data_IF_726768901022
#
_entry.id   IF_726768901022
#
_cell.length_a   1.000
_cell.length_b   1.000
_cell.length_c   1.000
_cell.angle_alpha   90.00
_cell.angle_beta   90.00
_cell.angle_gamma   90.00
#
_symmetry.space_group_name_H-M   'P 1'
#
loop_
_entity.id
_entity.type
_entity.pdbx_description
1 polymer ?
#
# COMPACT_ATOMS: atom_id res chain seq x y z
N UNK A 1 -13.49 12.38 21.22
CA UNK A 1 -14.65 12.49 20.73
C UNK A 1 -16.07 11.57 20.76
N UNK A 2 -17.07 12.08 20.88
CA UNK A 2 -18.28 11.10 20.70
C UNK A 2 -18.38 10.52 19.35
N UNK A 3 -18.17 9.27 18.84
CA UNK A 3 -18.60 7.95 17.84
C UNK A 3 -19.54 8.83 17.18
N UNK A 4 -19.23 9.01 15.82
CA UNK A 4 -20.71 9.31 14.64
C UNK A 4 -21.21 8.68 14.46
N UNK A 5 -20.77 7.08 14.06
CA UNK A 5 -21.35 6.46 13.52
C UNK A 5 -21.40 5.35 14.36
N UNK A 6 -22.95 4.17 14.27
CA UNK A 6 -22.99 3.12 15.22
C UNK A 6 -22.41 1.88 14.94
N UNK A 7 -21.74 1.29 13.76
CA UNK A 7 -21.60 0.71 12.52
C UNK A 7 -20.46 1.05 11.04
N UNK A 8 -19.35 0.04 11.38
CA UNK A 8 -18.41 0.79 10.08
C UNK A 8 -18.09 -0.50 9.72
N UNK A 9 -18.26 -1.09 8.50
CA UNK A 9 -17.31 -1.79 7.30
C UNK A 9 -16.77 -1.50 6.65
N UNK A 10 -15.20 -2.59 7.10
CA UNK A 10 -13.95 -2.35 6.21
C UNK A 10 -13.92 -3.32 5.32
N UNK A 11 -14.58 -3.25 3.63
CA UNK A 11 -14.25 -3.61 2.76
C UNK A 11 -12.77 -4.10 2.07
N UNK A 12 -12.15 -5.25 3.01
CA UNK A 12 -10.38 -5.23 2.57
C UNK A 12 -9.93 -6.55 2.46
N UNK A 13 -9.12 -7.11 2.20
CA UNK A 13 -8.55 -8.14 2.04
C UNK A 13 -7.30 -8.09 3.44
N UNK A 14 -7.35 -9.06 4.49
CA UNK A 14 -7.03 -9.26 5.61
C UNK A 14 -5.51 -9.32 5.46
N UNK A 15 -4.79 -9.83 4.64
CA UNK A 15 -3.22 -10.08 4.06
C UNK A 15 -2.87 -8.74 3.60
N UNK A 16 -3.90 -7.79 3.60
CA UNK A 16 -3.11 -6.53 2.91
C UNK A 16 -2.64 -5.61 4.74
N UNK A 17 -1.37 -5.33 4.70
CA UNK A 17 -0.72 -4.51 5.83
C UNK A 17 -1.71 -3.23 6.47
N UNK A 18 -2.39 -2.84 5.45
CA UNK A 18 -3.26 -2.11 5.77
C UNK A 18 -4.78 -2.21 6.80
N UNK A 19 -5.10 -3.28 6.56
CA UNK A 19 -6.02 -3.43 6.86
C UNK A 19 -6.33 -3.51 8.91
N UNK A 20 -5.26 -3.53 9.28
CA UNK A 20 -5.34 -3.19 10.89
C UNK A 20 -5.43 -1.82 10.99
N UNK A 21 -4.38 -1.07 9.78
CA UNK A 21 -4.59 0.47 10.28
C UNK A 21 -6.47 0.63 9.88
N UNK A 22 -7.05 0.43 8.80
CA UNK A 22 -8.21 0.87 8.75
C UNK A 22 -9.13 0.63 9.93
N UNK A 23 -9.16 -0.64 10.45
CA UNK A 23 -9.49 -1.22 11.23
C UNK A 23 -9.96 -0.39 12.82
N UNK A 24 -8.44 0.29 13.05
CA UNK A 24 -8.21 1.06 14.45
C UNK A 24 -8.91 2.30 13.93
N UNK A 25 -8.82 2.97 12.75
CA UNK A 25 -9.46 3.94 12.41
C UNK A 25 -10.86 3.90 12.41
N UNK A 26 -11.35 3.42 11.68
CA UNK A 26 -13.24 2.97 11.92
C UNK A 26 -13.17 2.95 13.55
N UNK A 27 -12.56 2.18 13.95
CA UNK A 27 -12.60 2.01 15.75
C UNK A 27 -12.72 3.60 16.02
N UNK A 28 -12.09 4.16 15.88
CA UNK A 28 -11.94 5.47 16.15
C UNK A 28 -13.29 7.00 15.89
N UNK A 29 -14.25 5.79 15.09
CA UNK A 29 -15.20 6.77 14.59
C UNK A 29 -16.51 6.29 14.50
N UNK A 30 -16.51 4.67 14.97
CA UNK A 30 -17.70 4.36 14.87
C UNK A 30 -17.92 3.30 16.16
N UNK A 31 -18.70 3.11 16.91
CA UNK A 31 -19.31 2.25 18.40
C UNK A 31 -18.88 0.76 17.81
N UNK A 32 -19.17 0.16 16.68
CA UNK A 32 -18.47 -1.04 16.12
C UNK A 32 -18.22 -1.05 14.89
N UNK A 33 -17.01 -1.77 14.76
CA UNK A 33 -16.21 -1.79 13.48
C UNK A 33 -16.52 -4.03 12.83
N UNK A 34 -16.65 -4.18 11.90
CA UNK A 34 -16.46 -5.40 11.54
C UNK A 34 -15.09 -4.96 9.76
N UNK A 35 -14.55 -6.49 9.77
CA UNK A 35 -13.99 -6.50 8.51
C UNK A 35 -14.51 -6.96 7.89
N UNK A 36 -14.48 -7.19 6.61
CA UNK A 36 -15.26 -8.30 4.98
C UNK A 36 -14.12 -8.56 4.40
N UNK A 37 -13.47 -9.64 4.14
CA UNK A 37 -12.99 -9.68 3.43
C UNK A 37 -13.14 -10.93 2.21
N UNK A 38 -13.74 -10.01 0.86
CA UNK A 38 -14.38 -10.54 -0.04
C UNK A 38 -13.80 -11.71 -0.70
N UNK A 39 -12.78 -11.87 -0.59
CA UNK A 39 -11.56 -13.28 -1.41
C UNK A 39 -11.69 -14.10 -0.32
N UNK A 40 -12.49 -14.26 0.61
CA UNK A 40 -12.63 -15.38 1.93
C UNK A 40 -13.90 -16.03 1.04
N UNK A 41 -14.75 -15.34 0.45
CA UNK A 41 -16.11 -15.90 0.11
C UNK A 41 -15.98 -16.05 -1.81
N UNK A 42 -14.69 -16.12 -2.07
CA UNK A 42 -14.76 -16.54 -3.56
C UNK A 42 -13.43 -17.93 -3.70
N UNK A 43 -14.45 -19.13 -4.41
CA UNK A 43 -13.73 -20.04 -4.69
C UNK A 43 -12.13 -20.16 -5.18
N UNK A 44 -11.50 -20.67 -4.62
CA UNK A 44 -9.74 -20.76 -5.28
C UNK A 44 -10.30 -20.81 -7.12
N UNK A 45 -11.09 -21.97 -7.15
CA UNK A 45 -11.61 -22.45 -8.85
C UNK A 45 -11.78 -21.18 -9.36
N UNK A 46 -12.70 -20.20 -8.96
CA UNK A 46 -13.17 -19.16 -9.82
C UNK A 46 -12.47 -17.92 -9.93
N UNK A 47 -11.38 -17.90 -8.95
CA UNK A 47 -9.92 -17.11 -9.46
C UNK A 47 -9.35 -17.68 -10.34
N UNK A 48 -8.81 -18.65 -10.15
CA UNK A 48 -8.10 -19.87 -11.30
C UNK A 48 -8.82 -19.15 -12.78
N UNK A 49 -10.01 -19.67 -12.43
CA UNK A 49 -10.37 -19.74 -14.02
C UNK A 49 -10.38 -18.20 -14.05
N UNK A 50 -10.93 -16.94 -13.68
CA UNK A 50 -10.96 -15.57 -13.78
C UNK A 50 -9.87 -15.00 -14.26
N UNK A 51 -8.37 -15.43 -13.81
CA UNK A 51 -6.77 -15.49 -14.35
C UNK A 51 -6.82 -15.91 -15.97
N UNK A 52 -7.45 -16.91 -16.31
CA UNK A 52 -7.38 -17.60 -17.59
C UNK A 52 -8.69 -16.67 -18.33
N UNK A 53 -8.89 -16.33 -18.17
CA UNK A 53 -10.51 -15.66 -18.74
C UNK A 53 -9.71 -14.46 -19.28
N UNK A 54 -8.92 -13.62 -18.62
CA UNK A 54 -8.09 -12.43 -19.13
C UNK A 54 -7.61 -12.46 -20.69
N UNK A 55 -7.12 -14.21 -20.58
CA UNK A 55 -6.71 -14.27 -22.17
C UNK A 55 -7.47 -15.03 -23.05
N UNK A 56 -8.94 -14.49 -22.93
CA UNK A 56 -10.25 -15.03 -23.74
C UNK A 56 -10.12 -13.75 -24.44
N UNK A 57 -11.43 -13.78 -25.93
CA UNK A 57 -12.04 -13.16 -26.10
C UNK A 57 -12.72 -11.84 -25.27
N UNK A 58 -12.99 -10.71 -25.37
CA UNK A 58 -13.79 -9.82 -24.72
C UNK A 58 -15.34 -10.63 -24.25
N UNK A 59 -15.63 -10.91 -25.47
CA UNK A 59 -17.24 -10.94 -25.10
C UNK A 59 -17.38 -12.34 -23.96
N UNK A 60 -16.67 -13.12 -24.19
CA UNK A 60 -16.56 -14.37 -23.37
C UNK A 60 -16.14 -14.27 -21.83
N UNK A 61 -15.14 -13.14 -21.59
CA UNK A 61 -14.63 -12.66 -20.39
C UNK A 61 -15.99 -11.83 -19.36
N UNK A 62 -16.48 -11.29 -20.43
CA UNK A 62 -17.44 -10.31 -19.75
C UNK A 62 -18.14 -10.98 -19.63
N UNK A 63 -19.04 -11.93 -20.32
CA UNK A 63 -19.88 -12.79 -19.68
C UNK A 63 -19.55 -13.82 -18.32
N UNK A 64 -18.28 -14.50 -18.05
CA UNK A 64 -17.59 -15.07 -16.99
C UNK A 64 -17.83 -13.78 -15.81
N UNK A 65 -17.28 -12.20 -16.29
CA UNK A 65 -16.81 -11.22 -14.99
C UNK A 65 -18.09 -10.77 -14.42
N UNK A 66 -19.45 -10.56 -15.44
CA UNK A 66 -20.24 -10.39 -14.93
C UNK A 66 -21.02 -11.43 -14.25
N UNK A 67 -21.06 -12.66 -14.43
CA UNK A 67 -21.23 -13.76 -13.49
C UNK A 67 -20.55 -13.87 -11.92
N UNK A 68 -19.23 -14.10 -12.28
CA UNK A 68 -18.23 -13.67 -10.67
C UNK A 68 -18.80 -12.37 -10.07
N UNK A 69 -18.68 -11.03 -10.67
CA UNK A 69 -18.79 -9.81 -9.94
C UNK A 69 -20.75 -10.21 -9.44
N UNK A 70 -21.59 -10.42 -10.16
CA UNK A 70 -22.93 -10.68 -9.46
C UNK A 70 -23.10 -11.73 -8.31
N UNK A 71 -22.47 -12.38 -8.60
CA UNK A 71 -22.30 -13.50 -6.85
C UNK A 71 -21.47 -13.18 -6.20
N UNK A 72 -20.57 -12.43 -5.88
CA UNK A 72 -20.05 -11.52 -5.09
C UNK A 72 -20.61 -10.62 -4.89
N UNK A 73 -20.93 -9.76 -5.44
CA UNK A 73 -22.10 -8.40 -4.65
C UNK A 73 -23.41 -8.95 -4.16
N UNK A 74 -23.91 -10.26 -4.76
CA UNK A 74 -24.81 -10.89 -3.54
C UNK A 74 -24.36 -10.78 -2.47
N UNK A 75 -23.10 -11.97 -2.12
CA UNK A 75 -23.09 -12.30 -0.65
C UNK A 75 -22.60 -10.82 -0.17
N UNK A 76 -21.56 -9.81 -0.33
CA UNK A 76 -21.61 -8.26 -0.05
C UNK A 76 -23.06 -7.93 0.61
N UNK A 77 -23.98 -7.66 -0.16
CA UNK A 77 -24.87 -7.46 -0.11
C UNK A 77 -26.09 -8.21 0.92
N UNK A 78 -25.96 -9.51 0.91
CA UNK A 78 -26.69 -9.61 2.06
C UNK A 78 -25.94 -10.01 3.45
N UNK A 79 -24.36 -9.64 3.61
CA UNK A 79 -23.26 -8.91 4.83
C UNK A 79 -23.70 -7.55 5.16
N UNK A 80 -23.89 -6.80 4.14
CA UNK A 80 -24.41 -5.31 4.45
C UNK A 80 -26.03 -5.02 4.94
N UNK A 81 -26.83 -5.81 4.39
CA UNK A 81 -28.35 -6.46 4.87
C UNK A 81 -28.36 -6.85 6.51
N UNK A 82 -27.15 -7.38 6.80
CA UNK A 82 -27.22 -8.64 8.31
C UNK A 82 -26.40 -7.11 9.41
N UNK A 83 -25.62 -6.80 8.82
CA UNK A 83 -24.88 -6.02 9.88
C UNK A 83 -25.02 -4.48 9.56
N UNK A 84 -26.00 -4.14 8.74
CA UNK A 84 -26.33 -2.88 8.40
C UNK A 84 -25.68 -1.60 8.93
N UNK A 85 -24.38 -1.61 7.88
CA UNK A 85 -23.43 -0.20 8.00
C UNK A 85 -24.11 0.87 8.32
N UNK A 86 -23.44 2.13 9.07
CA UNK A 86 -23.51 3.34 8.52
C UNK A 86 -22.83 4.00 8.00
N UNK A 87 -21.16 3.55 8.19
CA UNK A 87 -20.27 3.56 7.46
C UNK A 87 -19.76 1.90 6.70
N UNK A 88 -19.50 2.72 4.86
CA UNK A 88 -18.44 1.48 4.51
C UNK A 88 -17.21 2.06 4.03
N UNK A 89 -15.80 1.67 4.34
CA UNK A 89 -14.88 2.08 3.76
C UNK A 89 -14.36 0.70 3.44
N UNK A 90 -13.71 0.77 1.62
CA UNK A 90 -13.27 0.67 0.89
C UNK A 90 -12.14 0.10 0.25
N UNK A 91 -11.21 -0.55 0.35
CA UNK A 91 -10.03 -0.73 0.43
C UNK A 91 -9.40 -1.37 -1.15
N UNK A 92 -9.42 -0.81 -2.62
CA UNK A 92 -9.08 -1.01 -3.69
C UNK A 92 -10.23 -2.65 -4.06
N UNK A 93 -11.23 -2.54 -4.23
CA UNK A 93 -12.17 -3.74 -4.36
C UNK A 93 -12.27 -4.08 -5.86
N UNK A 94 -11.84 -4.86 -6.60
CA UNK A 94 -11.63 -5.29 -7.67
C UNK A 94 -13.15 -6.06 -8.06
N UNK A 95 -13.72 -6.17 -7.19
CA UNK A 95 -15.00 -6.83 -7.40
C UNK A 95 -16.50 -6.12 -7.01
N UNK A 96 -16.19 -4.98 -6.98
CA UNK A 96 -17.47 -4.10 -6.73
C UNK A 96 -18.45 -3.45 -7.99
N UNK A 97 -19.73 -4.11 -8.17
CA UNK A 97 -20.50 -2.94 -8.89
C UNK A 97 -21.04 -1.73 -8.83
N UNK A 98 -21.30 -0.87 -9.31
CA UNK A 98 -21.71 0.25 -9.14
C UNK A 98 -22.85 0.16 -8.62
N UNK A 99 -23.80 -0.54 -9.24
CA UNK A 99 -25.26 -0.79 -8.43
C UNK A 99 -25.24 -1.18 -7.24
N UNK A 100 -23.89 -1.96 -6.79
CA UNK A 100 -23.56 -2.54 -5.04
C UNK A 100 -23.49 -0.75 -4.47
N UNK A 101 -22.94 -0.38 -5.21
CA UNK A 101 -22.00 1.23 -4.50
C UNK A 101 -23.69 2.08 -4.52
N UNK A 102 -24.31 1.83 -5.30
CA UNK A 102 -26.02 2.83 -4.72
C UNK A 102 -26.83 2.22 -4.21
N UNK A 103 -26.81 0.80 -3.43
CA UNK A 103 -27.30 0.16 -2.65
C UNK A 103 -27.01 0.15 -1.35
N UNK A 104 -25.65 0.51 -1.06
CA UNK A 104 -25.01 0.84 0.19
C UNK A 104 -24.88 2.16 -0.03
N UNK A 105 -25.15 3.35 -0.54
CA UNK A 105 -25.64 4.64 -0.43
C UNK A 105 -27.02 4.63 0.45
N UNK A 106 -27.56 3.87 0.07
CA UNK A 106 -29.11 4.40 0.58
C UNK A 106 -29.11 4.35 2.20
N UNK A 107 -28.34 3.72 2.96
CA UNK A 107 -28.27 3.33 4.64
C UNK A 107 -26.95 4.30 5.06
N UNK A 108 -25.75 3.82 4.37
CA UNK A 108 -24.51 4.04 4.81
C UNK A 108 -23.62 5.37 3.78
N UNK A 109 -22.25 5.91 4.72
CA UNK A 109 -21.60 6.76 3.84
C UNK A 109 -20.83 5.30 3.17
N UNK A 110 -19.72 6.08 2.00
CA UNK A 110 -19.22 5.49 1.13
C UNK A 110 -18.05 5.69 0.78
N UNK A 111 -16.81 5.45 1.71
CA UNK A 111 -15.54 6.04 1.46
C UNK A 111 -14.77 5.19 0.76
N UNK A 112 -13.88 5.40 -0.11
CA UNK A 112 -12.84 4.62 -0.77
C UNK A 112 -11.48 4.94 -0.73
N UNK A 113 -10.70 4.18 -0.04
CA UNK A 113 -9.42 4.35 -0.13
C UNK A 113 -8.39 3.12 -1.66
N UNK A 114 -7.94 4.33 -1.95
CA UNK A 114 -7.31 3.96 -3.40
C UNK A 114 -6.26 3.72 -3.32
N UNK A 115 -5.10 2.10 -2.85
CA UNK A 115 -3.90 2.05 -2.86
C UNK A 115 -3.01 1.71 -4.25
N UNK A 116 -3.85 1.61 -5.11
CA UNK A 116 -2.93 1.19 -6.55
C UNK A 116 -4.11 2.67 -7.51
N UNK A 117 -3.38 2.98 -8.28
CA UNK A 117 -3.79 4.07 -9.47
C UNK A 117 -5.08 3.52 -9.78
N UNK A 118 -6.28 4.93 -9.77
CA UNK A 118 -7.47 4.59 -10.94
C UNK A 118 -7.46 4.31 -12.14
N UNK A 119 -6.31 5.03 -12.76
CA UNK A 119 -6.37 4.70 -14.19
C UNK A 119 -5.21 3.85 -14.88
N UNK A 120 -4.90 2.52 -13.63
CA UNK A 120 -3.29 2.14 -14.36
C UNK A 120 -3.88 0.38 -13.71
N UNK A 121 -5.16 0.60 -12.98
CA UNK A 121 -5.63 -0.65 -12.52
C UNK A 121 -6.13 -1.69 -13.88
N UNK A 122 -5.79 -2.64 -14.79
CA UNK A 122 -6.01 -2.91 -15.75
C UNK A 122 -7.30 -3.88 -15.30
N UNK A 123 -7.84 -4.12 -14.23
CA UNK A 123 -8.56 -5.27 -13.75
C UNK A 123 -10.09 -5.20 -13.89
N UNK A 124 -10.48 -3.99 -13.24
CA UNK A 124 -11.63 -3.47 -12.76
C UNK A 124 -12.55 -2.49 -13.85
N UNK A 125 -13.10 -3.13 -15.03
CA UNK A 125 -13.92 -1.70 -15.85
C UNK A 125 -14.93 -0.94 -15.14
N UNK A 126 -15.21 -1.69 -14.13
CA UNK A 126 -16.10 -0.55 -13.19
C UNK A 126 -15.73 0.26 -12.17
N UNK A 127 -14.28 0.18 -11.65
CA UNK A 127 -13.65 0.70 -11.07
C UNK A 127 -13.90 2.53 -10.62
N UNK A 128 -13.78 3.13 -11.69
CA UNK A 128 -14.18 4.27 -11.92
C UNK A 128 -15.73 4.94 -11.71
N UNK A 129 -16.34 3.68 -12.33
CA UNK A 129 -18.12 4.17 -11.91
C UNK A 129 -18.21 3.68 -10.46
N UNK A 130 -18.07 2.72 -9.79
CA UNK A 130 -17.66 2.78 -8.11
C UNK A 130 -17.84 4.21 -7.20
N UNK A 131 -16.30 4.37 -7.57
CA UNK A 131 -15.71 5.61 -7.23
C UNK A 131 -16.65 7.08 -7.27
N UNK A 132 -17.33 6.73 -8.40
CA UNK A 132 -18.62 8.19 -8.91
C UNK A 132 -19.55 7.73 -7.83
N UNK A 133 -20.38 7.15 -7.03
CA UNK A 133 -20.86 7.08 -6.02
C UNK A 133 -20.35 7.35 -4.90
N UNK A 134 -19.12 7.60 -4.30
CA UNK A 134 -18.23 7.80 -3.24
C UNK A 134 -18.74 8.94 -2.72
N UNK A 135 -18.74 8.98 -1.50
CA UNK A 135 -18.98 10.41 -0.42
C UNK A 135 -17.89 10.82 -0.62
N UNK A 136 -16.57 10.07 -0.34
CA UNK A 136 -15.33 10.57 -0.23
C UNK A 136 -13.95 9.23 -0.89
N UNK A 137 -13.36 9.77 -1.82
CA UNK A 137 -12.06 9.10 -2.39
C UNK A 137 -10.81 9.74 -1.28
N UNK A 138 -10.21 8.40 -0.58
CA UNK A 138 -8.69 8.69 0.14
C UNK A 138 -7.65 8.47 -0.95
N UNK A 139 -6.90 9.17 -1.01
CA UNK A 139 -5.78 9.01 -2.12
C UNK A 139 -3.79 8.98 -1.51
N UNK A 140 -3.10 8.29 -1.42
CA UNK A 140 -2.20 8.38 -0.82
C UNK A 140 -1.15 9.86 -2.31
N UNK A 141 -1.84 9.80 -3.50
CA UNK A 141 -0.50 10.40 -4.82
C UNK A 141 -1.90 11.47 -4.91
N UNK A 142 -1.34 12.42 -5.14
CA UNK A 142 -1.70 14.02 -5.07
C UNK A 142 -2.20 14.02 -7.09
N UNK A 143 -1.80 13.73 -7.69
CA UNK A 143 -1.82 13.60 -9.23
C UNK A 143 -2.80 12.96 -9.64
N UNK A 144 -3.20 11.25 -8.60
CA UNK A 144 -4.48 10.98 -8.66
C UNK A 144 -5.75 12.03 -8.74
N UNK A 145 -5.52 12.62 -7.39
CA UNK A 145 -6.89 13.40 -7.22
C UNK A 145 -7.04 14.31 -8.40
N UNK A 146 -5.87 15.41 -8.49
CA UNK A 146 -6.42 15.76 -9.80
C UNK A 146 -6.91 15.17 -11.30
N UNK A 147 -6.81 13.99 -11.53
CA UNK A 147 -6.56 13.25 -12.61
C UNK A 147 -8.47 13.18 -12.26
N UNK A 148 -9.13 12.62 -11.04
CA UNK A 148 -10.23 12.11 -10.92
C UNK A 148 -10.86 13.86 -10.72
N UNK A 149 -10.36 14.68 -10.01
CA UNK A 149 -11.21 16.01 -10.40
C UNK A 149 -11.40 16.35 -11.98
N UNK A 150 -10.02 16.21 -12.51
CA UNK A 150 -10.50 16.68 -14.02
C UNK A 150 -12.00 15.84 -14.74
N UNK A 151 -11.74 14.59 -14.51
CA UNK A 151 -13.25 13.87 -14.96
C UNK A 151 -14.69 13.69 -14.09
N UNK A 152 -14.81 14.90 -12.89
CA UNK A 152 -15.68 15.85 -12.28
C UNK A 152 -16.01 14.90 -11.35
N UNK A 153 -15.00 14.15 -10.78
CA UNK A 153 -14.73 13.44 -8.85
C UNK A 153 -14.25 14.07 -7.91
N UNK A 154 -15.04 15.05 -7.36
CA UNK A 154 -14.24 16.42 -6.83
C UNK A 154 -14.13 15.70 -5.04
N UNK A 155 -14.65 14.90 -4.63
CA UNK A 155 -14.77 14.06 -3.04
C UNK A 155 -13.19 13.48 -3.30
N UNK A 156 -12.29 14.25 -3.28
CA UNK A 156 -10.97 13.85 -3.29
C UNK A 156 -10.19 13.99 -2.05
N UNK A 157 -9.52 13.11 -1.41
CA UNK A 157 -8.58 13.53 -0.20
C UNK A 157 -7.35 13.07 -0.41
N UNK A 158 -6.06 13.57 -0.28
CA UNK A 158 -4.67 13.10 -0.03
C UNK A 158 -4.64 12.46 1.47
N UNK A 159 -4.93 11.24 1.64
CA UNK A 159 -4.56 10.44 2.83
C UNK A 159 -3.58 9.82 3.17
N UNK A 160 -3.04 10.03 4.47
CA UNK A 160 -1.94 9.32 4.37
C UNK A 160 -2.19 8.11 5.42
N UNK A 161 -2.41 6.88 5.81
CA UNK A 161 -3.02 6.23 6.69
C UNK A 161 -1.68 5.77 7.63
N UNK A 162 -0.17 6.28 7.65
CA UNK A 162 0.47 5.82 8.62
C UNK A 162 1.15 4.58 8.92
N UNK A 163 1.68 4.68 10.20
CA UNK A 163 2.59 3.29 10.18
C UNK A 163 1.52 2.81 11.10
N UNK A 164 1.71 1.08 10.36
CA UNK A 164 0.85 0.06 11.32
C UNK A 164 1.75 -0.42 12.14
N UNK A 165 1.78 0.14 13.76
CA UNK A 165 2.12 -0.10 14.71
C UNK A 165 2.62 -1.50 15.56
N UNK A 166 1.04 -2.37 14.95
CA UNK A 166 1.12 -3.58 15.12
C UNK A 166 1.92 -4.53 14.86
N UNK A 167 2.11 -4.51 12.93
CA UNK A 167 2.29 -5.00 12.14
C UNK A 167 3.97 -4.57 12.27
N UNK A 168 4.54 -3.24 12.21
CA UNK A 168 6.06 -2.93 11.89
C UNK A 168 6.19 -1.66 13.04
N UNK A 169 7.25 -2.92 13.72
CA UNK A 169 8.04 -2.07 15.51
C UNK A 169 9.15 -2.30 15.21
N UNK A 170 9.97 -1.46 16.08
CA UNK A 170 11.29 -2.13 16.50
C UNK A 170 11.25 -3.40 17.35
N UNK A 171 12.33 -4.61 17.24
CA UNK A 171 12.66 -4.99 17.79
C UNK A 171 13.72 -4.94 19.02
N UNK A 172 13.63 -5.64 19.86
CA UNK A 172 14.98 -5.04 21.32
C UNK A 172 15.12 -6.01 21.54
N UNK A 173 14.61 -7.99 21.43
CA UNK A 173 15.27 -8.56 21.88
C UNK A 173 16.12 -9.97 20.83
N UNK A 174 17.31 -10.12 21.43
CA UNK A 174 17.83 -10.99 20.87
C UNK A 174 17.58 -12.07 20.14
N UNK A 175 16.91 -13.17 20.57
CA UNK A 175 16.07 -14.34 20.32
C UNK A 175 14.94 -14.11 18.92
N UNK A 176 14.18 -12.57 19.22
CA UNK A 176 13.19 -12.25 18.00
C UNK A 176 14.36 -12.48 17.07
N UNK A 177 15.06 -12.33 16.79
CA UNK A 177 16.10 -11.97 15.62
C UNK A 177 16.43 -12.99 15.27
N UNK A 178 16.56 -14.04 15.79
CA UNK A 178 17.43 -15.48 15.37
C UNK A 178 16.68 -16.38 14.20
N UNK A 179 17.64 -16.83 13.21
CA UNK A 179 17.81 -17.12 11.98
C UNK A 179 17.51 -16.09 10.89
N UNK A 180 17.67 -14.61 10.55
CA UNK A 180 17.68 -13.78 9.65
C UNK A 180 19.00 -12.95 9.65
N UNK A 181 19.93 -12.71 9.04
CA UNK A 181 20.93 -12.65 8.88
C UNK A 181 20.92 -10.65 8.37
N UNK A 182 21.51 -10.34 9.45
CA UNK A 182 21.93 -8.44 9.37
C UNK A 182 22.43 -7.94 7.92
N UNK A 183 21.90 -6.99 7.39
CA UNK A 183 22.08 -6.62 5.91
C UNK A 183 22.17 -5.27 6.14
N UNK A 184 23.54 -4.58 5.09
CA UNK A 184 23.45 -3.02 4.87
C UNK A 184 22.09 -2.77 4.13
N UNK A 185 21.63 -3.36 3.07
CA UNK A 185 21.02 -2.75 1.70
C UNK A 185 20.12 -4.23 1.89
N UNK A 186 18.63 -3.63 2.02
CA UNK A 186 17.59 -5.00 1.96
C UNK A 186 16.52 -3.98 0.67
N UNK A 187 16.33 -5.10 -0.09
CA UNK A 187 15.29 -5.29 -0.73
C UNK A 187 14.37 -6.01 -1.02
N UNK A 188 12.66 -5.42 -0.77
CA UNK A 188 11.96 -6.62 -0.70
C UNK A 188 10.98 -6.68 -1.78
N UNK A 189 10.31 -6.98 -2.88
CA UNK A 189 9.36 -6.51 -3.67
C UNK A 189 9.37 -7.10 -5.40
N UNK A 190 8.70 -7.24 -5.78
CA UNK A 190 8.35 -7.55 -7.06
C UNK A 190 8.99 -7.08 -7.92
N UNK A 191 9.25 -7.83 -9.20
CA UNK A 191 9.67 -6.73 -10.01
C UNK A 191 8.47 -7.05 -11.62
N UNK A 192 8.88 -6.33 -12.56
CA UNK A 192 7.64 -6.45 -13.84
C UNK A 192 8.84 -6.88 -15.21
N UNK A 193 7.63 -7.02 -16.29
CA UNK A 193 8.17 -7.75 -17.20
C UNK A 193 8.79 -6.39 -18.66
N UNK A 194 8.07 -5.39 -18.24
CA UNK A 194 8.26 -4.42 -18.44
C UNK A 194 9.47 -3.11 -18.37
N UNK A 195 9.35 -2.00 -19.04
CA UNK A 195 10.21 -0.69 -18.86
C UNK A 195 10.18 -0.57 -17.26
N UNK A 196 9.23 -0.49 -16.20
CA UNK A 196 9.29 -0.76 -15.34
C UNK A 196 10.00 -1.55 -14.20
N UNK A 197 10.26 -2.96 -14.63
CA UNK A 197 11.11 -4.06 -14.22
C UNK A 197 12.46 -3.22 -14.40
N UNK A 198 12.85 -2.86 -16.00
CA UNK A 198 13.94 -2.26 -15.96
C UNK A 198 14.71 -1.01 -14.90
N UNK A 199 13.59 -0.09 -15.29
CA UNK A 199 13.89 1.12 -14.09
C UNK A 199 14.21 0.62 -12.48
N UNK A 200 13.82 -0.53 -12.04
CA UNK A 200 13.31 -1.31 -10.29
C UNK A 200 15.16 -1.49 -10.65
N UNK A 201 15.20 -2.52 -11.82
CA UNK A 201 16.55 -3.40 -11.76
C UNK A 201 17.69 -2.38 -11.62
N UNK A 202 18.31 -1.05 -12.58
CA UNK A 202 18.96 -0.12 -12.38
C UNK A 202 18.85 0.25 -11.07
N UNK A 203 17.71 0.75 -10.43
CA UNK A 203 17.74 1.33 -9.21
C UNK A 203 18.94 0.42 -8.19
N UNK A 204 18.75 -1.03 -8.10
CA UNK A 204 18.80 -2.02 -7.13
C UNK A 204 19.66 -2.30 -7.50
N UNK A 205 20.40 -2.07 -8.38
CA UNK A 205 22.16 -2.73 -9.09
C UNK A 205 23.28 -1.30 -8.40
N UNK A 206 22.18 -0.50 -8.54
CA UNK A 206 23.64 0.73 -7.43
C UNK A 206 23.61 0.28 -5.88
N UNK A 207 22.97 -1.03 -5.55
CA UNK A 207 23.30 -1.16 -4.17
C UNK A 207 24.25 -2.77 -3.88
N UNK A 208 24.14 -3.13 -5.71
CA UNK A 208 25.49 -4.62 -5.32
C UNK A 208 26.52 -4.54 -4.50
N UNK A 209 27.43 -3.69 -4.76
CA UNK A 209 28.33 -3.05 -4.01
C UNK A 209 28.60 -2.99 -2.22
N UNK A 210 27.51 -3.39 -1.69
CA UNK A 210 26.83 -3.71 -0.11
C UNK A 210 26.93 -5.21 0.12
N UNK A 211 26.59 -4.78 1.14
CA UNK A 211 25.83 -6.47 1.99
C UNK A 211 24.68 -5.98 1.32
N UNK A 212 24.40 -6.23 0.44
CA UNK A 212 23.00 -6.65 -0.05
C UNK A 212 21.96 -7.87 -0.31
N UNK A 213 20.94 -7.75 0.15
CA UNK A 213 19.99 -9.05 -0.59
C UNK A 213 18.19 -8.21 -0.92
N UNK A 214 18.25 -9.01 -2.42
CA UNK A 214 17.00 -8.59 -2.91
C UNK A 214 16.22 -9.89 -2.76
N UNK A 215 14.79 -9.59 -2.34
CA UNK A 215 13.89 -10.83 -2.35
C UNK A 215 12.45 -10.39 -3.71
N UNK A 216 12.61 -11.31 -4.02
CA UNK A 216 11.11 -11.08 -4.88
C UNK A 216 10.79 -11.86 -5.69
N UNK A 217 9.97 -12.02 -6.68
CA UNK A 217 9.36 -12.68 -8.11
C UNK A 217 10.66 -13.29 -9.04
N UNK A 218 10.11 -14.38 -9.77
CA UNK A 218 11.08 -14.72 -10.99
C UNK A 218 11.02 -13.40 -12.28
N UNK A 219 10.29 -12.56 -12.17
CA UNK A 219 10.74 -11.87 -13.26
C UNK A 219 11.72 -11.09 -12.82
N UNK A 220 12.68 -10.69 -11.59
CA UNK A 220 13.61 -10.11 -11.51
C UNK A 220 14.62 -10.77 -12.60
N UNK A 221 15.03 -12.24 -12.75
CA UNK A 221 15.63 -12.93 -13.41
C UNK A 221 16.02 -12.87 -15.00
N UNK A 222 14.72 -11.70 -15.42
CA UNK A 222 14.75 -11.04 -17.01
C UNK A 222 15.84 -10.07 -16.94
N UNK A 223 15.91 -9.11 -16.00
CA UNK A 223 17.12 -8.40 -15.95
C UNK A 223 18.05 -8.26 -15.69
N UNK A 224 18.48 -10.03 -14.97
CA UNK A 224 20.53 -10.21 -15.12
C UNK A 224 20.86 -10.03 -16.30
N UNK A 225 20.48 -10.34 -17.66
CA UNK A 225 21.40 -10.04 -18.69
C UNK A 225 21.89 -8.77 -18.57
N UNK A 226 21.10 -7.62 -18.13
CA UNK A 226 21.46 -6.41 -18.13
C UNK A 226 21.80 -5.58 -16.90
N UNK A 227 22.10 -6.27 -15.84
CA UNK A 227 22.51 -5.54 -14.36
C UNK A 227 23.01 -7.13 -13.66
N UNK A 228 23.85 -8.11 -14.02
CA UNK A 228 24.37 -9.11 -13.59
C UNK A 228 24.91 -9.55 -12.61
N UNK A 229 25.24 -8.42 -11.64
CA UNK A 229 25.74 -8.23 -10.45
C UNK A 229 24.29 -8.63 -9.51
N UNK A 230 23.12 -8.43 -9.95
CA UNK A 230 22.05 -8.87 -9.03
C UNK A 230 21.47 -10.08 -8.78
N UNK A 231 22.16 -10.76 -9.55
CA UNK A 231 21.78 -12.11 -9.78
C UNK A 231 22.26 -13.20 -8.24
N UNK A 232 23.54 -12.68 -7.90
CA UNK A 232 24.34 -13.29 -6.95
C UNK A 232 23.39 -12.99 -5.44
N UNK A 233 23.00 -11.79 -5.48
CA UNK A 233 22.01 -10.86 -4.69
C UNK A 233 20.64 -11.02 -4.54
N UNK A 234 20.21 -11.63 -5.46
CA UNK A 234 18.78 -12.31 -5.76
C UNK A 234 18.40 -14.08 -4.96
N UNK A 235 17.21 -13.31 -4.47
CA UNK A 235 16.51 -14.62 -3.82
C UNK A 235 15.08 -14.45 -4.40
N UNK A 236 15.13 -15.55 -5.40
CA UNK A 236 13.28 -15.77 -5.52
C UNK A 236 12.29 -16.08 -3.65
N UNK A 237 11.74 -15.36 -4.02
CA UNK A 237 10.47 -15.74 -2.88
C UNK A 237 8.98 -15.11 -3.54
N UNK A 238 8.18 -16.03 -2.88
CA UNK A 238 6.78 -15.44 -3.02
C UNK A 238 6.20 -14.12 -1.62
N UNK A 239 5.19 -14.68 -1.39
CA UNK A 239 4.61 -13.84 -0.14
C UNK A 239 5.80 -14.25 1.10
N UNK A 240 6.19 -12.91 1.48
CA UNK A 240 6.86 -13.30 3.00
C UNK A 240 5.92 -12.40 4.24
N UNK A 241 5.59 -13.67 5.04
CA UNK A 241 4.81 -13.06 5.94
C UNK A 241 4.95 -11.80 6.85
N UNK A 242 4.35 -10.81 6.96
CA UNK A 242 4.33 -9.45 8.07
C UNK A 242 5.21 -9.39 8.82
N UNK A 243 5.32 -10.74 10.11
CA UNK A 243 6.29 -10.80 10.88
C UNK A 243 7.55 -11.26 10.68
N UNK A 244 7.85 -11.61 9.73
CA UNK A 244 9.28 -12.15 9.24
C UNK A 244 9.78 -10.91 8.44
N UNK A 245 8.82 -9.88 7.79
CA UNK A 245 9.25 -8.87 6.91
C UNK A 245 9.68 -8.34 7.85
N UNK A 246 8.98 -7.42 9.11
CA UNK A 246 9.14 -7.25 10.10
C UNK A 246 10.40 -7.48 10.58
N UNK A 247 11.23 -8.29 10.99
CA UNK A 247 12.56 -9.14 11.31
C UNK A 247 13.55 -8.58 10.12
N UNK A 248 13.25 -9.11 9.34
CA UNK A 248 13.74 -8.83 7.73
C UNK A 248 14.47 -6.83 8.23
N UNK A 249 13.24 -6.14 8.19
CA UNK A 249 13.65 -4.45 8.27
C UNK A 249 14.35 -4.28 9.45
N UNK A 250 14.05 -4.95 10.28
CA UNK A 250 14.90 -4.94 12.00
C UNK A 250 16.85 -4.91 11.60
N UNK A 251 16.64 -5.97 11.15
CA UNK A 251 18.26 -6.50 10.49
C UNK A 251 18.61 -5.83 9.16
N UNK A 252 17.92 -4.58 8.37
CA UNK A 252 18.49 -4.32 7.72
C UNK A 252 19.04 -2.68 8.03
N UNK A 253 20.13 -2.08 7.73
CA UNK A 253 20.48 -0.76 7.90
C UNK A 253 19.90 0.16 6.69
N UNK A 254 19.62 -0.16 5.77
CA UNK A 254 18.90 0.97 4.95
C UNK A 254 17.87 -0.08 4.23
N UNK A 255 16.44 0.69 2.95
CA UNK A 255 15.41 -0.34 2.79
C UNK A 255 15.33 1.41 2.00
N UNK A 256 15.83 0.76 0.07
CA UNK A 256 15.45 1.47 -0.99
C UNK A 256 14.07 0.98 -0.85
N UNK A 257 13.11 2.38 -1.19
CA UNK A 257 11.80 2.65 -1.78
C UNK A 257 11.30 3.12 -2.56
N UNK A 258 11.09 2.48 -4.06
CA UNK A 258 10.43 2.65 -5.47
C UNK A 258 8.94 2.75 -5.05
N UNK A 259 9.09 3.76 -6.32
CA UNK A 259 7.47 3.92 -6.58
C UNK A 259 7.06 2.46 -7.52
N UNK A 260 5.48 2.32 -7.39
CA UNK A 260 4.63 1.12 -8.57
C UNK A 260 4.43 2.09 -9.47
N UNK A 261 4.35 1.44 -10.90
CA UNK A 261 4.19 1.87 -11.82
C UNK A 261 2.64 3.10 -12.03
N UNK A 262 1.81 2.72 -11.09
CA UNK A 262 1.03 3.82 -11.02
C UNK A 262 1.31 5.23 -10.09
N UNK A 263 2.19 5.15 -9.43
CA UNK A 263 2.30 5.98 -8.44
C UNK A 263 3.19 7.16 -8.82
N UNK A 264 3.04 8.52 -9.10
CA UNK A 264 3.77 9.52 -9.91
C UNK A 264 3.79 10.61 -9.08
N UNK A 265 3.09 11.02 -7.96
CA UNK A 265 3.49 12.26 -7.46
C UNK A 265 3.63 11.78 -5.96
N UNK A 266 2.81 10.56 -5.58
CA UNK A 266 2.68 9.75 -4.15
C UNK A 266 4.18 9.04 -3.75
N UNK A 267 3.76 8.17 -2.88
CA UNK A 267 4.37 7.40 -1.66
C UNK A 267 3.80 5.58 -1.76
N UNK A 268 5.12 4.94 -1.92
CA UNK A 268 4.81 3.70 -1.73
C UNK A 268 4.80 3.38 0.05
N UNK A 269 3.98 2.45 0.53
CA UNK A 269 3.68 1.70 1.75
C UNK A 269 5.18 1.62 2.72
N UNK A 270 6.04 0.89 1.96
CA UNK A 270 7.31 0.72 2.15
C UNK A 270 8.31 1.38 2.85
N UNK A 271 7.54 2.77 2.52
CA UNK A 271 8.08 3.96 3.16
C UNK A 271 7.78 3.71 5.02
N UNK A 272 6.77 3.63 5.49
CA UNK A 272 6.15 3.12 6.37
C UNK A 272 6.78 2.28 7.26
N UNK A 273 6.95 1.02 6.85
CA UNK A 273 6.79 -0.33 6.88
C UNK A 273 8.34 -0.13 7.46
N UNK A 274 8.95 0.22 6.23
CA UNK A 274 10.55 0.44 6.82
C UNK A 274 10.90 1.54 8.63
N UNK A 275 10.16 2.49 8.47
CA UNK A 275 10.25 3.85 9.11
C UNK A 275 9.63 2.89 10.55
N UNK A 276 8.71 2.05 10.18
CA UNK A 276 7.84 1.64 11.84
C UNK A 276 9.28 0.59 12.20
N UNK A 277 9.55 -0.48 11.96
CA UNK A 277 10.76 -1.30 12.04
C UNK A 277 11.78 -0.75 12.60
N UNK A 278 12.26 0.84 12.29
CA UNK A 278 13.28 1.48 12.68
C UNK A 278 14.71 1.20 11.56
N UNK A 279 14.27 1.25 10.52
CA UNK A 279 15.14 1.36 9.55
C UNK A 279 15.19 2.72 8.49
N UNK A 280 16.29 3.01 8.22
CA UNK A 280 15.81 3.85 7.43
C UNK A 280 15.79 3.74 5.58
N UNK A 281 14.90 3.99 5.48
CA UNK A 281 14.10 4.08 4.27
C UNK A 281 15.22 5.27 2.93
N UNK A 282 15.68 4.60 1.96
CA UNK A 282 16.33 5.59 0.67
C UNK A 282 14.96 5.56 -0.41
N UNK A 283 14.47 7.08 -0.14
CA UNK A 283 12.98 7.45 -1.08
C UNK A 283 13.25 7.41 -1.97
N UNK A 284 12.86 6.87 -3.08
CA UNK A 284 12.67 7.32 -4.71
C UNK A 284 11.98 8.86 -4.85
N UNK A 285 12.64 10.28 -5.40
CA UNK A 285 12.20 11.19 -4.89
C UNK A 285 10.45 10.98 -5.43
N UNK A 286 9.56 11.99 -4.88
CA UNK A 286 8.01 12.15 -5.26
C UNK A 286 7.94 13.44 -5.05
N UNK A 287 7.00 13.80 -5.60
CA UNK A 287 6.55 15.08 -5.13
C UNK A 287 5.77 15.46 -3.40
N UNK A 288 4.86 14.65 -3.52
CA UNK A 288 3.97 14.11 -2.22
C UNK A 288 5.10 14.25 -0.85
N UNK A 289 5.82 13.51 -1.56
CA UNK A 289 6.81 12.77 0.14
C UNK A 289 7.84 14.20 0.51
N UNK A 290 8.09 15.21 -0.19
CA UNK A 290 8.52 16.47 -0.39
C UNK A 290 7.56 17.41 0.62
N UNK A 291 6.52 17.51 -0.51
CA UNK A 291 5.48 18.87 -0.50
C UNK A 291 4.61 18.70 0.55
N UNK A 292 4.36 17.25 0.92
CA UNK A 292 2.99 17.03 1.45
C UNK A 292 3.27 16.02 2.66
N UNK A 293 4.45 14.74 2.41
CA UNK A 293 4.11 14.07 3.56
C UNK A 293 4.86 14.12 5.29
N UNK A 294 6.25 14.62 3.86
CA UNK A 294 6.75 15.31 5.72
C UNK A 294 6.81 16.99 5.82
N UNK A 295 5.67 17.67 4.94
CA UNK A 295 5.62 18.92 4.96
C UNK A 295 5.31 19.71 7.24
N UNK A 296 6.51 20.53 6.84
CA UNK A 296 6.77 20.61 8.58
C UNK A 296 7.75 20.24 9.27
N UNK A 297 7.89 18.77 9.25
CA UNK A 297 8.81 17.67 9.62
C UNK A 297 10.48 18.70 9.85
N UNK A 298 10.99 18.63 10.47
CA UNK A 298 12.42 19.30 10.38
C UNK A 298 13.67 18.41 9.93
N UNK A 299 13.21 16.84 9.76
CA UNK A 299 14.07 16.06 8.70
C UNK A 299 13.44 15.49 7.37
N UNK A 300 14.22 15.16 6.54
CA UNK A 300 13.69 14.71 5.49
C UNK A 300 14.18 13.60 5.18
N UNK A 301 13.72 12.06 4.74
CA UNK A 301 14.75 11.10 4.30
C UNK A 301 15.29 11.11 3.40
N UNK A 302 16.24 10.60 3.19
CA UNK A 302 17.02 10.77 2.16
C UNK A 302 16.50 10.35 0.49
N UNK A 303 16.16 11.62 0.01
CA UNK A 303 15.56 11.20 -1.52
C UNK A 303 16.24 10.97 -2.67
N UNK A 304 16.51 9.60 -3.53
CA UNK A 304 17.06 8.97 -4.45
C UNK A 304 16.42 10.27 -5.86
N UNK A 305 17.06 11.05 -6.14
CA UNK A 305 17.29 12.08 -7.24
C UNK A 305 17.56 11.90 -8.51
N UNK A 306 18.60 11.21 -8.07
CA UNK A 306 19.58 10.34 -9.53
C UNK A 306 20.07 9.16 -8.91
N UNK A 307 19.12 8.33 -10.15
CA UNK A 307 19.68 6.32 -9.51
C UNK A 307 20.97 6.28 -9.67
N UNK A 308 21.78 6.60 -10.31
CA UNK A 308 23.05 6.27 -10.40
C UNK A 308 23.85 6.77 -9.18
N UNK A 309 23.50 8.13 -8.54
CA UNK A 309 23.80 8.41 -7.24
C UNK A 309 23.51 7.43 -5.90
N UNK A 310 22.25 6.62 -5.95
CA UNK A 310 21.68 5.90 -5.26
C UNK A 310 23.24 5.45 -4.16
N UNK A 311 23.64 4.73 -4.39
CA UNK A 311 24.95 4.16 -4.16
C UNK A 311 25.65 5.14 -3.26
N UNK A 312 25.94 5.94 -3.48
CA UNK A 312 26.68 7.09 -3.31
C UNK A 312 25.74 7.78 -1.81
N UNK A 313 24.32 8.13 -1.81
CA UNK A 313 23.40 8.29 -0.85
C UNK A 313 23.64 6.83 0.06
N UNK A 314 23.57 5.76 -0.28
CA UNK A 314 23.65 4.75 0.70
C UNK A 314 24.95 4.37 1.59
N UNK A 315 26.46 4.84 0.60
CA UNK A 315 27.53 4.79 1.29
C UNK A 315 27.66 5.89 2.42
N UNK A 316 27.35 6.81 2.42
CA UNK A 316 26.79 7.92 3.19
C UNK A 316 26.57 7.68 4.77
N UNK A 317 25.13 6.97 4.43
CA UNK A 317 24.14 6.64 5.45
C UNK A 317 24.39 5.38 6.14
N UNK A 318 25.68 4.69 5.83
CA UNK A 318 26.23 3.04 6.07
C UNK A 318 27.36 3.80 7.02
N UNK A 319 28.32 4.88 6.92
CA UNK A 319 29.58 5.30 7.42
C UNK A 319 28.91 6.03 8.69
N UNK A 320 27.54 7.05 8.76
CA UNK A 320 27.22 7.85 9.15
C UNK A 320 25.86 7.42 10.02
N UNK A 321 26.16 6.17 11.28
CA UNK A 321 25.40 5.59 11.87
C UNK A 321 24.01 6.58 12.70
N UNK A 322 25.53 7.43 13.39
CA UNK A 322 24.43 8.47 14.37
C UNK A 322 23.68 9.18 13.82
N UNK A 323 24.01 9.56 12.72
CA UNK A 323 22.98 10.68 11.51
C UNK A 323 21.89 9.52 11.45
N UNK A 324 22.34 8.49 10.96
CA UNK A 324 21.14 7.64 10.34
C UNK A 324 20.32 7.07 11.76
N UNK A 325 20.27 6.68 12.35
CA UNK A 325 19.57 6.51 13.72
C UNK A 325 18.75 7.63 14.39
N UNK A 326 19.55 8.92 14.29
CA UNK A 326 18.47 10.11 14.63
C UNK A 326 17.91 10.27 13.58
N UNK A 327 18.01 10.32 12.66
CA UNK A 327 17.24 10.39 11.27
C UNK A 327 15.83 9.87 11.38
N UNK A 328 16.43 8.21 11.12
CA UNK A 328 15.17 7.16 11.64
C UNK A 328 14.09 7.75 12.88
N UNK A 329 14.78 7.99 13.93
CA UNK A 329 14.07 8.63 15.14
C UNK A 329 12.96 9.35 14.65
N UNK A 330 13.32 10.74 13.92
CA UNK A 330 13.14 12.15 14.12
C UNK A 330 11.74 11.51 12.62
N UNK A 331 11.83 11.42 11.96
CA UNK A 331 11.15 10.77 10.94
C UNK A 331 10.14 9.91 11.44
N UNK A 332 10.44 8.68 11.91
CA UNK A 332 9.40 8.06 13.02
C UNK A 332 8.24 8.31 13.95
N UNK A 333 9.35 9.23 14.68
CA UNK A 333 7.97 10.23 15.47
C UNK A 333 7.31 11.27 14.50
N UNK A 334 7.93 11.50 13.67
CA UNK A 334 6.84 12.70 13.44
C UNK A 334 5.59 11.48 12.62
N UNK A 335 5.59 11.13 11.56
CA UNK A 335 4.63 10.43 11.06
C UNK A 335 3.71 9.86 11.96
N UNK A 336 4.25 9.61 13.73
CA UNK A 336 3.51 8.42 14.11
C UNK A 336 2.19 9.64 15.12
N UNK A 337 3.02 11.00 15.39
CA UNK A 337 2.41 11.77 15.54
C UNK A 337 1.54 12.56 14.54
N UNK A 338 1.49 12.20 13.96
CA UNK A 338 0.90 12.94 12.62
C UNK A 338 -0.45 12.67 12.28
N UNK A 339 0.23 11.06 12.14
CA UNK A 339 -0.55 9.94 10.83
C UNK A 339 -1.11 9.14 11.76
N UNK A 340 -1.87 9.30 12.41
CA UNK A 340 -2.45 7.69 13.52
C UNK A 340 -3.70 7.60 13.18
N UNK A 341 -4.60 6.61 13.80
CA UNK A 341 -6.29 6.67 13.60
C UNK A 341 -6.87 7.38 14.28
N UNK A 342 -6.27 8.34 15.47
CA UNK A 342 -6.98 9.19 16.00
C UNK A 342 -7.00 10.67 15.25
N UNK A 343 -5.99 10.80 15.14
CA UNK A 343 -6.13 12.14 13.52
C UNK A 343 -6.35 12.51 12.59
N UNK A 344 -6.16 10.81 12.03
CA UNK A 344 -6.89 10.44 10.83
C UNK A 344 -8.05 10.74 10.83
N UNK A 345 -9.20 9.74 11.81
CA UNK A 345 -10.24 9.93 11.70
C UNK A 345 -11.21 11.64 12.25
N UNK A 346 -10.60 12.16 13.01
CA UNK A 346 -10.69 13.53 13.20
C UNK A 346 -10.93 14.37 11.63
N UNK A 347 -9.62 13.86 10.73
CA UNK A 347 -9.94 14.84 9.55
C UNK A 347 -10.94 14.17 8.71
N UNK A 348 -11.54 12.24 9.00
CA UNK A 348 -12.35 12.29 8.03
C UNK A 348 -13.61 12.42 8.37
N UNK A 349 -13.90 12.91 9.38
CA UNK A 349 -15.21 13.09 10.40
C UNK A 349 -15.53 14.84 10.02
N UNK A 350 -14.12 15.74 10.05
CA UNK A 350 -14.71 16.98 9.41
C UNK A 350 -14.84 17.17 8.00
N UNK A 351 -14.45 16.23 7.11
CA UNK A 351 -14.56 16.32 6.03
C UNK A 351 -16.37 15.55 5.32
N UNK A 352 -16.46 14.36 6.10
CA UNK A 352 -17.63 13.61 5.76
C UNK A 352 -19.29 14.19 6.39
N UNK A 353 -18.61 15.75 6.60
CA UNK A 353 -19.93 16.41 7.25
C UNK A 353 -21.03 16.51 6.66
#
# INVERSE_FOLDING_TARGET
MSKRFQRALLLCTEKYSLFNSFIDLLGEMSQETRGFDIRNHIKTVDLRINTQMYRLPFKIRNKWEKHLLGKVNHILLAEIRDYRPDLVLVYNSEYLLPETCVEIKKNARLVFFMGDSPFYTPLNNYYLACLSHADLILSPDSFWNEQLNTIGLKQTLFFVPGIDQRSYFPLNEPGELEGIEDRDVLYVGNCYVNSWGYKKALLMSQFTGFDFRLYGNSMWKRWFRFFPSLEEKFSESGFIPTPVLNKMFNLAKLVPVDGNPGILNGFHLRLFEALGAGTLPLVEYRKDVEELLFKGCKAMPPLIKDYIKAGDLASYFLKNENERTELVRELRSFLSERYNAKTNSELLLNTLK
#
